data_IF_688933645849
#
_entry.id   IF_688933645849
#
_cell.length_a   1.000
_cell.length_b   1.000
_cell.length_c   1.000
_cell.angle_alpha   90.00
_cell.angle_beta   90.00
_cell.angle_gamma   90.00
#
_symmetry.space_group_name_H-M   'P 1'
#
loop_
_entity.id
_entity.type
_entity.pdbx_description
1 polymer ?
#
# COMPACT_ATOMS: atom_id res chain seq x y z
N UNK A 1 4.88 4.38 2.08
CA UNK A 1 6.87 4.78 1.89
C UNK A 1 7.10 3.32 1.57
N UNK A 2 8.67 3.63 0.68
CA UNK A 2 9.46 2.26 0.21
C UNK A 2 10.18 2.48 1.31
N UNK A 3 10.17 0.75 1.89
CA UNK A 3 11.34 0.43 2.78
C UNK A 3 11.73 -1.19 2.93
N UNK A 4 12.92 -1.33 3.46
CA UNK A 4 13.61 -2.24 3.12
C UNK A 4 13.84 -3.36 4.45
N UNK A 5 14.11 -4.67 4.26
CA UNK A 5 14.40 -5.08 5.50
C UNK A 5 15.29 -6.40 5.17
N UNK A 6 16.41 -7.02 6.04
CA UNK A 6 16.92 -8.35 5.66
C UNK A 6 15.68 -9.37 6.30
N UNK A 7 14.65 -9.09 6.79
CA UNK A 7 13.64 -10.68 6.98
C UNK A 7 12.29 -10.21 6.00
N UNK A 8 11.98 -11.07 5.61
CA UNK A 8 10.65 -10.96 5.20
C UNK A 8 9.64 -10.43 5.82
N UNK A 9 8.90 -9.38 6.00
CA UNK A 9 7.93 -8.85 6.86
C UNK A 9 6.68 -9.80 6.92
N UNK A 10 5.99 -9.81 7.51
CA UNK A 10 4.73 -10.17 7.21
C UNK A 10 3.49 -8.56 6.92
N UNK A 11 2.84 -9.24 6.31
CA UNK A 11 1.54 -8.31 5.27
C UNK A 11 0.84 -6.81 6.31
N UNK A 12 0.44 -7.60 7.29
CA UNK A 12 0.34 -6.90 8.67
C UNK A 12 1.22 -7.07 9.63
N UNK A 13 1.71 -5.99 10.28
CA UNK A 13 2.70 -5.89 11.30
C UNK A 13 1.77 -4.99 12.06
N UNK A 14 1.70 -5.25 13.71
CA UNK A 14 0.92 -4.74 14.62
C UNK A 14 2.04 -3.72 15.35
N UNK A 15 1.89 -2.94 15.73
CA UNK A 15 2.42 -2.07 16.55
C UNK A 15 2.52 -1.76 18.20
N UNK A 16 1.40 -2.56 18.46
CA UNK A 16 1.52 -2.28 19.56
C UNK A 16 0.45 -1.56 20.39
N UNK A 17 -0.12 -0.49 19.96
CA UNK A 17 -0.83 0.80 20.62
C UNK A 17 -1.81 -0.14 19.67
N UNK A 18 -2.55 -0.77 18.97
CA UNK A 18 -3.92 -0.91 18.36
C UNK A 18 -4.19 -0.28 16.73
N UNK A 19 -2.91 0.18 16.39
CA UNK A 19 -2.33 0.63 14.71
C UNK A 19 -1.76 -0.98 13.94
N UNK A 20 -1.15 -0.61 12.78
CA UNK A 20 -0.99 -1.86 11.53
C UNK A 20 -0.05 -0.63 11.24
N UNK A 21 0.90 -1.67 10.62
CA UNK A 21 1.58 -1.59 9.43
C UNK A 21 1.18 -2.58 8.10
N UNK A 22 0.49 -1.98 7.64
CA UNK A 22 0.47 -3.35 6.29
C UNK A 22 1.24 -2.96 5.24
N UNK A 23 1.80 -4.20 4.74
CA UNK A 23 3.43 -4.36 4.03
C UNK A 23 2.50 -4.81 2.95
N UNK A 24 2.95 -4.30 1.53
CA UNK A 24 2.79 -4.57 0.59
C UNK A 24 3.95 -4.90 -0.87
N UNK A 25 3.37 -5.12 -1.94
CA UNK A 25 4.74 -5.44 -3.06
C UNK A 25 6.55 -6.20 -2.61
N UNK A 26 5.98 -7.33 -1.81
CA UNK A 26 7.60 -7.40 -1.23
C UNK A 26 8.49 -8.29 -1.83
N UNK A 27 9.40 -7.40 -2.67
CA UNK A 27 10.07 -8.30 -3.49
C UNK A 27 11.51 -8.78 -2.99
N UNK A 28 12.08 -9.52 -3.24
CA UNK A 28 13.51 -10.30 -2.91
C UNK A 28 14.18 -9.65 -3.73
N UNK A 29 15.21 -9.08 -3.32
CA UNK A 29 16.77 -8.21 -3.99
C UNK A 29 17.92 -9.05 -3.09
N UNK A 30 18.68 -8.45 -4.42
CA UNK A 30 20.35 -9.03 -3.96
C UNK A 30 20.92 -7.31 -3.84
N UNK A 31 21.26 -7.14 -2.37
CA UNK A 31 22.26 -6.09 -2.20
C UNK A 31 23.17 -6.51 -2.11
N UNK A 32 24.54 -5.78 -2.91
CA UNK A 32 25.78 -5.63 -2.76
C UNK A 32 26.27 -4.58 -1.75
N UNK A 33 27.45 -5.10 -0.56
CA UNK A 33 27.20 -4.01 0.18
C UNK A 33 29.14 -4.52 0.13
N UNK A 34 30.04 -3.54 1.29
CA UNK A 34 31.20 -4.25 1.65
C UNK A 34 31.47 -5.62 1.80
N UNK A 35 30.86 -6.23 2.28
CA UNK A 35 30.92 -8.00 2.98
C UNK A 35 30.70 -8.61 1.92
N UNK A 36 29.54 -8.11 0.56
CA UNK A 36 29.23 -9.07 -0.49
C UNK A 36 28.06 -8.77 -0.33
N UNK A 37 27.46 -10.29 -1.14
CA UNK A 37 25.60 -9.71 -1.60
C UNK A 37 25.01 -10.65 -0.29
N UNK A 38 24.32 -9.65 -0.09
CA UNK A 38 22.92 -10.31 0.76
C UNK A 38 21.76 -10.04 -0.11
N UNK A 39 20.81 -10.98 0.72
CA UNK A 39 19.47 -10.88 0.47
C UNK A 39 18.55 -10.46 1.25
N UNK A 40 18.01 -9.15 1.18
CA UNK A 40 17.13 -8.17 1.69
C UNK A 40 15.78 -8.34 0.85
N UNK A 41 14.79 -8.03 1.40
CA UNK A 41 13.36 -7.54 1.34
C UNK A 41 12.85 -6.14 0.58
N UNK A 42 12.62 -5.45 -0.05
CA UNK A 42 12.30 -4.30 -0.50
C UNK A 42 10.97 -4.28 -0.80
N UNK A 43 9.96 -3.38 -0.05
CA UNK A 43 8.12 -3.34 0.12
C UNK A 43 7.69 -1.93 0.43
N UNK A 44 6.89 -1.99 -0.42
CA UNK A 44 5.84 -0.70 0.10
C UNK A 44 5.13 -0.51 1.59
N UNK A 45 5.03 0.38 2.27
CA UNK A 45 4.41 0.03 3.76
C UNK A 45 3.17 1.65 3.97
N UNK A 46 2.05 1.09 4.40
CA UNK A 46 1.25 2.06 4.78
C UNK A 46 0.70 1.91 6.18
N UNK A 47 0.86 3.36 7.11
CA UNK A 47 -0.01 3.18 8.40
C UNK A 47 -1.33 2.87 8.38
N UNK A 48 -1.98 2.12 9.15
CA UNK A 48 -3.29 1.95 9.27
C UNK A 48 -3.71 1.66 11.09
N UNK A 49 -5.03 2.36 11.07
CA UNK A 49 -5.86 2.39 12.88
C UNK A 49 -6.01 0.78 12.98
N UNK A 50 -6.41 0.04 12.03
CA UNK A 50 -6.98 -0.78 12.41
C UNK A 50 -6.85 -2.01 11.31
N UNK A 51 -6.73 -3.18 11.70
CA UNK A 51 -6.58 -4.90 10.70
C UNK A 51 -8.06 -4.66 9.85
N UNK A 52 -9.05 -3.87 9.88
CA UNK A 52 -10.10 -4.22 9.20
C UNK A 52 -9.74 -4.09 7.39
N UNK A 53 -9.94 -4.32 6.92
CA UNK A 53 -10.14 -4.56 5.37
C UNK A 53 -10.21 -3.28 4.42
N UNK A 54 -11.69 -2.78 5.14
CA UNK A 54 -12.05 -1.12 4.69
C UNK A 54 -11.12 0.14 4.93
N UNK A 55 -10.94 -0.08 6.34
CA UNK A 55 -9.34 0.51 6.83
C UNK A 55 -8.03 0.75 6.11
N UNK A 56 -7.70 -0.44 5.28
CA UNK A 56 -6.15 -0.67 4.96
C UNK A 56 -6.42 -0.15 3.83
N UNK A 57 -7.34 -0.08 2.94
CA UNK A 57 -7.68 0.13 1.42
C UNK A 57 -7.82 1.64 1.93
N UNK A 58 -8.55 2.14 2.29
CA UNK A 58 -9.08 3.67 1.98
C UNK A 58 -7.71 4.28 3.11
N UNK A 59 -6.69 3.51 3.74
CA UNK A 59 -5.41 3.99 3.98
C UNK A 59 -4.25 4.28 2.82
N UNK A 60 -4.24 3.15 1.80
CA UNK A 60 -3.57 3.12 0.82
C UNK A 60 -3.65 3.70 -0.14
N UNK A 61 -5.35 4.35 -0.63
CA UNK A 61 -6.40 5.33 -1.95
C UNK A 61 -5.01 6.27 -0.94
N UNK A 62 -5.51 6.72 0.22
CA UNK A 62 -5.34 8.24 1.14
C UNK A 62 -3.43 8.58 0.98
N UNK A 63 -2.32 7.49 0.86
CA UNK A 63 -1.56 7.41 0.73
C UNK A 63 -0.80 8.42 -0.74
N UNK A 64 -1.60 8.49 -1.48
CA UNK A 64 -1.50 8.70 -2.86
C UNK A 64 -2.55 9.93 -3.09
N UNK A 65 -3.99 10.50 -2.56
CA UNK A 65 -4.78 11.02 -3.03
C UNK A 65 -5.18 11.65 -1.71
N UNK A 66 -5.22 12.92 -1.46
CA UNK A 66 -6.18 13.75 -0.32
C UNK A 66 -7.27 13.30 -0.79
N UNK A 67 -8.23 13.33 0.37
CA UNK A 67 -9.55 13.64 0.42
C UNK A 67 -10.19 15.13 -0.42
N UNK A 68 -9.29 15.70 -0.67
CA UNK A 68 -10.00 17.00 -1.43
C UNK A 68 -9.71 16.33 -2.88
N UNK A 69 -8.63 16.00 -3.22
CA UNK A 69 -8.18 15.22 -4.53
C UNK A 69 -9.45 13.81 -4.48
N UNK A 70 -9.61 13.29 -3.97
CA UNK A 70 -10.73 12.26 -4.17
C UNK A 70 -11.80 12.72 -4.35
N UNK A 71 -12.34 13.80 -3.54
CA UNK A 71 -13.83 14.52 -4.02
C UNK A 71 -13.50 15.07 -5.81
N UNK A 72 -12.80 15.98 -5.64
CA UNK A 72 -12.10 16.57 -6.82
C UNK A 72 -12.38 15.82 -7.95
N UNK A 73 -12.13 14.78 -8.14
CA UNK A 73 -12.16 13.36 -9.17
C UNK A 73 -13.35 12.90 -9.14
N UNK A 74 -14.06 12.59 -8.10
CA UNK A 74 -15.24 12.71 -7.90
C UNK A 74 -16.55 13.24 -8.74
N UNK A 75 -16.31 14.86 -8.39
CA UNK A 75 -17.04 15.97 -9.33
C UNK A 75 -16.65 15.88 -10.63
N UNK A 76 -15.63 16.04 -10.91
CA UNK A 76 -15.81 15.76 -12.38
C UNK A 76 -15.35 14.86 -13.63
N UNK A 77 -16.04 13.67 -12.46
CA UNK A 77 -15.84 12.20 -13.31
C UNK A 77 -16.76 12.42 -14.86
N UNK A 78 -17.67 12.93 -14.72
CA UNK A 78 -18.26 12.93 -16.15
C UNK A 78 -17.65 13.99 -17.20
N UNK A 79 -16.84 15.16 -16.65
CA UNK A 79 -16.05 16.02 -17.36
C UNK A 79 -14.94 15.28 -17.90
N UNK A 80 -14.03 13.98 -17.25
CA UNK A 80 -12.84 14.04 -16.85
C UNK A 80 -12.64 12.53 -17.14
N UNK A 81 -13.41 11.68 -17.58
CA UNK A 81 -13.52 10.63 -17.52
C UNK A 81 -12.42 9.77 -17.59
N UNK A 82 -11.47 10.06 -18.22
CA UNK A 82 -10.04 9.59 -18.37
C UNK A 82 -9.01 9.46 -16.38
N UNK A 83 -9.08 11.08 -16.16
CA UNK A 83 -8.75 11.06 -14.79
C UNK A 83 -9.48 9.85 -13.74
N UNK A 84 -10.94 10.07 -14.00
CA UNK A 84 -11.92 9.18 -12.93
C UNK A 84 -11.26 7.35 -13.26
N UNK A 85 -10.85 7.26 -14.62
CA UNK A 85 -10.83 6.17 -14.63
C UNK A 85 -9.30 5.59 -14.19
N UNK A 86 -8.46 6.31 -14.63
CA UNK A 86 -7.25 6.27 -13.48
C UNK A 86 -7.09 6.00 -12.36
N UNK A 87 -8.20 6.85 -11.73
CA UNK A 87 -8.37 7.17 -9.96
C UNK A 87 -9.12 5.40 -10.09
N UNK A 88 -9.87 5.06 -10.16
CA UNK A 88 -10.68 3.75 -10.20
C UNK A 88 -9.70 2.87 -10.09
N UNK A 89 -8.82 2.30 -11.42
CA UNK A 89 -8.36 1.36 -11.76
C UNK A 89 -7.04 1.04 -10.38
N UNK A 90 -6.66 2.23 -10.04
CA UNK A 90 -6.10 2.20 -8.82
C UNK A 90 -6.97 1.86 -7.82
N UNK A 91 -8.24 2.26 -7.55
CA UNK A 91 -8.81 1.44 -5.68
C UNK A 91 -8.93 0.63 -6.25
N UNK A 92 -9.40 0.02 -7.78
CA UNK A 92 -9.47 -1.76 -7.64
C UNK A 92 -8.23 -2.52 -7.27
N UNK A 93 -6.82 -2.05 -7.56
CA UNK A 93 -5.46 -2.62 -7.56
C UNK A 93 -5.40 -2.10 -5.96
N UNK A 94 -5.54 -1.13 -5.10
CA UNK A 94 -5.13 -1.03 -4.02
C UNK A 94 -6.18 -2.15 -3.26
N UNK A 95 -7.45 -2.97 -3.34
CA UNK A 95 -8.35 -3.52 -3.03
C UNK A 95 -8.22 -4.77 -3.31
N UNK A 96 -7.22 -5.32 -4.56
CA UNK A 96 -6.62 -6.70 -5.07
C UNK A 96 -5.57 -6.82 -4.03
N UNK A 97 -4.49 -6.28 -3.58
CA UNK A 97 -3.33 -6.08 -3.27
C UNK A 97 -3.85 -6.59 -1.66
N UNK A 98 -4.82 -5.79 -0.60
CA UNK A 98 -4.96 -5.79 0.18
C UNK A 98 -5.92 -7.64 0.27
N UNK A 99 -6.67 -7.53 -0.08
CA UNK A 99 -7.09 -9.04 -0.51
C UNK A 99 -5.76 -10.52 -0.74
N UNK A 100 -4.78 -9.91 -1.19
CA UNK A 100 -4.06 -10.90 -1.63
C UNK A 100 -3.37 -10.90 -0.23
N UNK A 101 -2.89 -9.72 0.69
CA UNK A 101 -2.14 -9.77 1.44
C UNK A 101 -2.64 -10.38 2.87
N UNK A 102 -4.17 -10.45 2.97
CA UNK A 102 -5.00 -10.90 4.00
C UNK A 102 -5.09 -12.44 3.56
N UNK A 103 -5.38 -12.74 2.70
CA UNK A 103 -5.68 -13.91 1.85
C UNK A 103 -7.11 -14.08 2.19
N UNK A 104 -7.70 -13.45 1.58
CA UNK A 104 -9.29 -13.42 1.01
C UNK A 104 -9.86 -13.58 -0.29
#
# INVERSE_FOLDING_TARGET
MKTNSDHRPPALLDLGDGSYHFNFNIKEIEVEDESGNRMAFEYDTVHVQNDRYETIVAAMIRDRYSLDDELSIHRQRDEKPVEFQVYFDYCEECKTIVKQGLGL
#
